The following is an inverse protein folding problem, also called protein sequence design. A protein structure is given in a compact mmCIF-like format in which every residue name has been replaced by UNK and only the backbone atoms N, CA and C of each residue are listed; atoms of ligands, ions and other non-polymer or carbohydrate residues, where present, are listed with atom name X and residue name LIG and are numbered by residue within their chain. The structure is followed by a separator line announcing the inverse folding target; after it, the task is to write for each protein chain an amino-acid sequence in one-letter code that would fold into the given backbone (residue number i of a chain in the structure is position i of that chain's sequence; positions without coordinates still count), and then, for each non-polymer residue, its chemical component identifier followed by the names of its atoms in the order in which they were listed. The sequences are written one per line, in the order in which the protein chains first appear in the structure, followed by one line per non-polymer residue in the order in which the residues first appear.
data_IF_304959054677
#
_entry.id   IF_304959054677
#
_cell.length_a   1.000
_cell.length_b   1.000
_cell.length_c   1.000
_cell.angle_alpha   90.00
_cell.angle_beta   90.00
_cell.angle_gamma   90.00
#
_symmetry.space_group_name_H-M   'P 1'
#
loop_
_entity.id
_entity.type
_entity.pdbx_description
1 polymer ?
#
# COMPACT_ATOMS: atom_id res chain seq x y z
N UNK A 1 -17.84 5.48 8.26
CA UNK A 1 -16.74 5.34 7.52
C UNK A 1 -16.39 3.69 7.24
N UNK A 2 -16.14 4.01 5.98
CA UNK A 2 -15.75 2.67 5.43
C UNK A 2 -14.50 2.85 4.61
N UNK A 3 -14.15 1.23 3.92
CA UNK A 3 -12.97 0.64 3.59
C UNK A 3 -13.09 0.57 2.03
N UNK A 4 -11.99 1.04 0.84
CA UNK A 4 -12.01 0.33 -0.22
C UNK A 4 -10.78 -0.73 0.09
N UNK A 5 -10.92 -1.69 -0.38
CA UNK A 5 -9.37 -2.70 -0.72
C UNK A 5 -9.43 -2.68 -2.36
N UNK A 6 -7.94 -2.08 -2.50
CA UNK A 6 -7.29 -2.13 -4.18
C UNK A 6 -6.16 -3.23 -4.32
N UNK A 7 -6.69 -4.16 -5.28
CA UNK A 7 -5.90 -5.24 -5.43
C UNK A 7 -5.37 -4.95 -6.90
N UNK A 8 -4.01 -3.93 -7.46
CA UNK A 8 -3.80 -4.42 -8.52
C UNK A 8 -3.00 -5.84 -8.62
N UNK A 9 -3.34 -6.33 -10.33
CA UNK A 9 -2.87 -7.55 -10.67
C UNK A 9 -2.44 -8.02 -12.00
N UNK A 10 -1.15 -8.60 -12.52
CA UNK A 10 -0.65 -8.65 -13.42
C UNK A 10 -0.46 -10.23 -13.56
N UNK A 11 -1.25 -11.13 -14.05
CA UNK A 11 -0.31 -12.50 -14.31
C UNK A 11 -0.09 -13.06 -12.84
N UNK A 12 -1.31 -12.89 -12.20
CA UNK A 12 -1.42 -13.50 -10.48
C UNK A 12 -2.22 -14.41 -10.57
N UNK A 13 -2.95 -15.42 -11.01
CA UNK A 13 -3.82 -16.22 -10.96
C UNK A 13 -4.00 -17.10 -10.11
N UNK A 14 -2.62 -17.48 -10.04
CA UNK A 14 -2.20 -18.61 -8.88
C UNK A 14 -2.85 -18.26 -7.09
N UNK A 15 -2.35 -16.96 -7.43
CA UNK A 15 -2.37 -16.08 -5.91
C UNK A 15 -3.88 -15.04 -5.89
N UNK A 16 -4.09 -14.61 -6.16
CA UNK A 16 -4.97 -13.88 -6.82
C UNK A 16 -6.31 -13.95 -5.85
N UNK A 17 -6.84 -15.63 -6.47
CA UNK A 17 -8.11 -15.67 -5.22
C UNK A 17 -8.20 -15.61 -3.46
N UNK A 18 -7.19 -15.98 -3.03
CA UNK A 18 -6.55 -15.53 -2.14
C UNK A 18 -6.28 -14.22 -1.10
N UNK A 19 -6.01 -13.34 -2.11
CA UNK A 19 -5.86 -12.22 -1.87
C UNK A 19 -7.63 -11.27 -2.19
N UNK A 20 -8.09 -11.94 -2.95
CA UNK A 20 -9.19 -11.58 -2.99
C UNK A 20 -10.84 -11.87 -1.96
N UNK A 21 -10.46 -13.07 -1.45
CA UNK A 21 -10.98 -13.66 -0.40
C UNK A 21 -11.04 -13.17 1.34
N UNK A 22 -9.57 -12.66 0.87
CA UNK A 22 -8.88 -12.27 2.43
C UNK A 22 -9.27 -11.51 2.43
N UNK A 23 -10.29 -9.92 1.41
CA UNK A 23 -10.37 -8.74 1.91
C UNK A 23 -11.94 -9.04 1.67
N UNK A 24 -12.18 -9.52 0.89
CA UNK A 24 -13.75 -10.01 0.47
C UNK A 24 -14.72 -10.06 1.80
N UNK A 25 -14.05 -11.31 2.66
CA UNK A 25 -14.29 -11.86 3.93
C UNK A 25 -14.38 -10.78 5.32
N UNK A 26 -14.21 -9.56 4.76
CA UNK A 26 -13.84 -8.79 6.43
C UNK A 26 -15.07 -7.82 6.07
N UNK A 27 -16.03 -7.39 4.79
CA UNK A 27 -17.07 -6.75 4.83
C UNK A 27 -16.75 -5.29 4.41
N UNK A 28 -15.77 -5.14 3.45
CA UNK A 28 -15.19 -3.70 3.08
C UNK A 28 -16.30 -3.10 2.44
N UNK A 29 -16.33 -1.77 1.82
CA UNK A 29 -17.52 -1.23 1.13
C UNK A 29 -17.42 -1.75 0.28
N UNK A 30 -16.16 -1.82 -0.94
CA UNK A 30 -16.31 -2.67 -1.60
C UNK A 30 -14.45 -3.34 -1.72
N UNK A 31 -14.00 -4.10 -2.62
CA UNK A 31 -13.04 -4.93 -3.01
C UNK A 31 -12.96 -4.47 -4.61
N UNK A 32 -11.33 -3.66 -5.26
CA UNK A 32 -11.79 -3.22 -6.81
C UNK A 32 -10.66 -4.23 -6.92
N UNK A 33 -10.67 -4.86 -7.74
CA UNK A 33 -9.28 -5.77 -8.18
C UNK A 33 -9.15 -4.91 -9.79
N UNK A 34 -8.13 -4.37 -9.82
CA UNK A 34 -7.56 -3.95 -11.61
C UNK A 34 -6.52 -5.08 -11.86
N UNK A 35 -6.83 -5.52 -12.86
CA UNK A 35 -6.14 -6.10 -14.43
C UNK A 35 -5.74 -5.31 -14.84
N UNK A 36 -4.29 -5.46 -15.11
CA UNK A 36 -3.29 -4.29 -15.90
C UNK A 36 -3.06 -5.34 -16.95
N UNK A 37 -3.95 -5.97 -17.73
CA UNK A 37 -4.07 -6.32 -19.26
C UNK A 37 -3.34 -7.87 -19.03
N UNK A 38 -3.78 -9.00 -17.99
CA UNK A 38 -3.44 -10.30 -17.70
C UNK A 38 -3.45 -10.78 -19.08
N UNK A 39 -2.29 -11.64 -19.07
CA UNK A 39 -2.72 -13.19 -20.07
C UNK A 39 -2.96 -14.44 -19.83
N UNK A 40 -3.48 -14.94 -17.85
CA UNK A 40 -3.67 -15.88 -17.72
C UNK A 40 -5.06 -15.83 -17.06
N UNK A 41 -5.04 -17.08 -16.40
CA UNK A 41 -6.81 -17.22 -16.05
C UNK A 41 -7.42 -15.91 -14.42
N UNK A 42 -6.68 -14.89 -14.86
CA UNK A 42 -7.41 -13.75 -13.96
C UNK A 42 -8.17 -13.44 -14.25
N UNK A 43 -9.03 -13.10 -15.35
CA UNK A 43 -10.73 -12.68 -15.48
C UNK A 43 -11.09 -13.68 -14.71
N UNK A 44 -10.53 -15.32 -15.03
CA UNK A 44 -11.80 -16.34 -14.80
C UNK A 44 -11.86 -16.41 -13.10
N UNK A 45 -10.82 -16.41 -12.79
CA UNK A 45 -10.81 -16.50 -11.44
C UNK A 45 -11.42 -15.32 -10.45
N UNK A 46 -11.55 -13.78 -11.62
CA UNK A 46 -12.55 -12.43 -10.61
C UNK A 46 -14.04 -12.79 -10.95
N UNK A 47 -14.22 -13.54 -12.27
CA UNK A 47 -15.78 -13.58 -12.35
C UNK A 47 -16.16 -14.26 -11.38
N UNK A 48 -15.69 -15.75 -10.93
CA UNK A 48 -15.70 -16.94 -9.91
C UNK A 48 -16.45 -16.24 -8.96
N UNK A 49 -15.35 -15.45 -8.15
CA UNK A 49 -15.58 -14.43 -7.54
C UNK A 49 -16.37 -13.65 -7.11
N UNK A 50 -16.77 -12.75 -7.67
CA UNK A 50 -17.73 -12.18 -8.04
C UNK A 50 -19.30 -12.04 -7.88
N UNK A 51 -19.65 -14.14 -8.26
CA UNK A 51 -20.32 -15.04 -8.27
C UNK A 51 -20.80 -15.03 -6.83
N UNK A 52 -19.77 -15.00 -5.79
CA UNK A 52 -19.75 -15.40 -4.17
C UNK A 52 -19.51 -13.72 -3.23
N UNK A 53 -19.09 -12.73 -4.27
CA UNK A 53 -18.69 -11.71 -2.83
C UNK A 53 -19.38 -10.85 -3.86
N UNK A 54 -20.38 -10.06 -3.50
CA UNK A 54 -21.50 -8.69 -4.28
C UNK A 54 -20.43 -7.57 -4.42
N UNK A 55 -19.22 -7.40 -3.12
CA UNK A 55 -18.20 -6.23 -3.01
C UNK A 55 -17.67 -6.16 -4.21
N UNK A 56 -16.70 -7.11 -4.84
CA UNK A 56 -16.08 -7.18 -5.68
C UNK A 56 -16.11 -6.01 -7.18
N UNK A 57 -15.66 -5.45 -6.93
CA UNK A 57 -15.69 -4.73 -8.58
C UNK A 57 -14.49 -4.89 -9.54
N UNK A 58 -14.53 -4.95 -10.75
CA UNK A 58 -13.63 -5.85 -11.97
C UNK A 58 -13.26 -4.21 -12.62
N UNK A 59 -11.68 -4.56 -12.60
CA UNK A 59 -11.69 -3.53 -13.25
C UNK A 59 -10.31 -3.75 -14.49
N UNK A 60 -10.19 -3.55 -15.84
CA UNK A 60 -9.20 -4.25 -16.55
C UNK A 60 -8.46 -3.34 -17.49
N UNK A 61 -7.86 -3.22 -18.13
CA UNK A 61 -6.73 -2.46 -18.52
C UNK A 61 -6.87 -2.83 -20.14
N UNK A 62 -6.74 -2.35 -21.14
CA UNK A 62 -6.51 -2.93 -22.17
C UNK A 62 -5.09 -2.99 -22.69
N UNK A 63 -4.10 -2.19 -22.33
CA UNK A 63 -2.85 -2.21 -22.09
C UNK A 63 -2.23 -2.17 -20.82
N UNK A 64 -0.70 -2.50 -20.51
CA UNK A 64 -0.75 -2.86 -19.32
C UNK A 64 0.01 -1.14 -19.50
N UNK A 65 0.24 -0.92 -17.55
CA UNK A 65 0.59 0.39 -17.14
C UNK A 65 1.68 0.48 -17.38
N UNK A 66 2.49 1.62 -16.58
CA UNK A 66 4.25 1.69 -16.27
C UNK A 66 4.53 0.56 -15.17
N UNK A 67 3.46 0.74 -14.07
CA UNK A 67 3.58 0.14 -12.58
C UNK A 67 2.31 -0.07 -11.63
N UNK A 68 2.40 -1.17 -10.78
CA UNK A 68 1.00 -1.29 -10.38
C UNK A 68 0.24 -0.12 -9.61
N UNK A 69 1.25 0.92 -9.10
CA UNK A 69 0.58 1.83 -8.63
C UNK A 69 -0.14 3.04 -9.48
N UNK A 70 0.55 2.98 -11.09
CA UNK A 70 -0.20 3.75 -12.11
C UNK A 70 -1.78 2.90 -12.29
N UNK A 71 -1.30 1.72 -12.58
CA UNK A 71 -2.66 1.02 -12.71
C UNK A 71 -3.94 1.14 -11.64
N UNK A 72 -3.25 1.50 -9.76
CA UNK A 72 -4.28 1.01 -9.05
C UNK A 72 -5.02 3.04 -8.73
N UNK A 73 -3.87 4.34 -9.59
CA UNK A 73 -4.24 5.24 -9.07
C UNK A 73 -5.61 5.51 -10.38
N UNK A 74 -5.79 4.93 -11.33
CA UNK A 74 -6.74 4.92 -12.28
C UNK A 74 -8.20 4.81 -11.30
N UNK A 75 -8.18 4.12 -10.45
CA UNK A 75 -9.70 3.71 -10.06
C UNK A 75 -10.01 4.54 -8.87
N UNK A 76 -8.56 5.47 -7.86
CA UNK A 76 -9.23 6.40 -7.03
C UNK A 76 -10.67 7.22 -6.75
N UNK A 77 -10.31 7.86 -7.80
CA UNK A 77 -11.44 8.77 -8.22
C UNK A 77 -12.52 8.22 -8.51
N UNK A 78 -13.17 7.04 -8.46
CA UNK A 78 -14.10 6.39 -8.54
C UNK A 78 -14.27 5.44 -6.79
N UNK A 79 -13.49 5.28 -5.95
CA UNK A 79 -13.58 4.34 -4.94
C UNK A 79 -15.09 5.24 -4.23
N UNK A 80 -15.26 3.90 -3.30
CA UNK A 80 -16.51 4.84 -2.21
C UNK A 80 -16.37 4.50 -0.99
N UNK A 81 -15.37 3.82 -0.61
CA UNK A 81 -14.79 4.31 1.00
C UNK A 81 -13.89 5.58 0.86
N UNK A 82 -14.38 6.25 2.35
CA UNK A 82 -13.52 6.75 2.49
C UNK A 82 -11.72 6.81 3.44
N UNK A 83 -11.75 4.86 3.08
CA UNK A 83 -10.20 5.15 3.24
C UNK A 83 -10.10 3.96 2.50
N UNK A 84 -8.64 3.62 2.27
CA UNK A 84 -7.99 2.72 0.96
C UNK A 84 -6.77 1.78 1.84
N UNK A 85 -7.24 0.69 1.38
CA UNK A 85 -5.60 -0.53 1.53
C UNK A 85 -5.86 -0.75 0.29
N UNK A 86 -4.19 -0.08 0.03
CA UNK A 86 -3.57 -0.98 -1.49
C UNK A 86 -3.15 -2.22 -1.03
N UNK A 87 -3.24 -3.45 -1.49
CA UNK A 87 -2.39 -4.49 -1.68
C UNK A 87 -2.32 -5.51 -3.12
N UNK A 88 -1.19 -6.09 -2.64
CA UNK A 88 -0.70 -6.69 -3.62
C UNK A 88 -1.28 -8.27 -4.00
N UNK A 89 -1.75 -9.00 -5.32
CA UNK A 89 -2.21 -9.90 -5.80
C UNK A 89 -2.01 -11.43 -4.97
N UNK A 90 -0.32 -11.41 -4.40
CA UNK A 90 0.05 -12.13 -3.34
C UNK A 90 0.11 -12.29 -2.27
N UNK A 91 -0.56 -10.83 -1.41
CA UNK A 91 -0.46 -10.66 -0.25
C UNK A 91 -1.79 -10.97 0.28
N UNK A 92 -2.19 -11.22 1.86
CA UNK A 92 -3.92 -11.12 2.10
C UNK A 92 -3.66 -10.11 3.73
N UNK A 93 -4.77 -9.87 3.87
CA UNK A 93 -5.08 -9.45 4.58
C UNK A 93 -5.84 -10.29 5.77
N UNK A 94 -5.50 -9.60 7.16
CA UNK A 94 -5.95 -10.28 8.18
C UNK A 94 -6.94 -10.42 9.05
N UNK A 95 -7.93 -10.46 9.51
CA UNK A 95 -9.38 -10.57 9.88
C UNK A 95 -9.16 -9.86 11.13
N UNK A 96 -9.92 -8.54 10.56
CA UNK A 96 -10.12 -7.25 11.55
C UNK A 96 -8.93 -5.70 11.43
N UNK A 97 -8.53 -6.19 10.47
CA UNK A 97 -7.73 -4.81 9.75
C UNK A 97 -9.15 -3.67 9.30
N UNK A 98 -9.98 -3.87 8.54
CA UNK A 98 -11.18 -3.44 7.66
C UNK A 98 -11.84 -2.75 9.16
N UNK A 99 -12.48 -3.34 10.14
CA UNK A 99 -12.94 -3.27 11.71
C UNK A 99 -11.61 -2.58 12.33
N UNK A 100 -10.48 -2.21 12.32
CA UNK A 100 -9.55 -1.66 13.12
C UNK A 100 -9.24 -0.01 12.56
N UNK A 101 -9.63 -0.05 11.12
CA UNK A 101 -9.22 1.24 10.25
C UNK A 101 -10.59 1.63 10.62
N UNK A 102 -11.94 1.51 10.70
CA UNK A 102 -13.57 2.03 11.16
C UNK A 102 -13.61 2.33 12.11
N UNK A 103 -12.80 2.44 13.02
CA UNK A 103 -12.83 2.98 14.37
C UNK A 103 -12.11 4.13 14.53
N UNK A 104 -11.31 4.57 13.25
CA UNK A 104 -10.43 5.70 13.56
C UNK A 104 -10.95 6.58 11.88
N UNK A 105 -12.01 7.16 12.12
CA UNK A 105 -12.68 7.98 10.99
C UNK A 105 -11.73 8.96 10.48
N UNK A 106 -11.27 9.75 11.27
CA UNK A 106 -10.73 10.85 10.72
C UNK A 106 -8.77 10.98 10.88
N UNK A 107 -8.54 9.57 10.91
CA UNK A 107 -7.20 9.56 10.97
C UNK A 107 -6.53 9.27 9.47
N UNK A 108 -5.48 10.35 9.29
CA UNK A 108 -5.54 10.31 7.73
C UNK A 108 -4.06 9.20 7.20
N UNK A 109 -3.75 8.45 8.08
CA UNK A 109 -3.26 7.13 7.94
C UNK A 109 -3.53 5.98 9.09
N UNK A 110 -3.84 5.18 8.99
CA UNK A 110 -3.97 4.11 10.26
C UNK A 110 -2.89 3.01 9.70
N UNK A 111 -1.81 2.88 10.53
CA UNK A 111 -0.90 1.32 10.54
C UNK A 111 -1.25 0.62 11.26
N UNK A 112 -0.41 -0.93 10.79
CA UNK A 112 -0.75 -1.91 11.35
C UNK A 112 0.24 -2.63 10.94
N UNK A 113 0.93 -3.60 12.18
CA UNK A 113 1.55 -4.97 12.06
C UNK A 113 1.55 -5.23 11.00
N UNK A 114 2.58 -6.22 9.96
CA UNK A 114 2.15 -7.60 9.27
C UNK A 114 3.25 -8.41 9.50
N UNK A 115 2.56 -9.58 9.00
CA UNK A 115 3.70 -10.91 8.78
C UNK A 115 4.55 -10.91 7.17
N UNK A 116 6.10 -11.47 7.45
CA UNK A 116 6.30 -11.60 6.35
C UNK A 116 6.34 -13.39 5.96
N UNK A 117 5.37 -13.24 4.98
CA UNK A 117 5.92 -14.64 4.34
C UNK A 117 6.66 -15.14 3.34
N UNK A 118 7.64 -15.96 3.13
CA UNK A 118 7.78 -16.34 1.93
C UNK A 118 6.92 -16.88 1.21
N UNK A 119 7.51 -17.15 -0.63
CA UNK A 119 6.21 -17.79 -1.56
C UNK A 119 5.59 -18.90 -1.18
N UNK A 120 6.06 -19.71 -0.25
CA UNK A 120 5.68 -21.00 -0.17
C UNK A 120 4.65 -20.50 0.94
N UNK A 121 4.43 -19.73 1.66
CA UNK A 121 3.44 -19.28 2.77
C UNK A 121 3.84 -19.80 4.23
N UNK A 122 5.12 -19.79 4.39
CA UNK A 122 5.38 -19.38 5.56
C UNK A 122 6.09 -18.43 6.32
N UNK A 123 5.76 -18.28 7.59
CA UNK A 123 5.90 -17.06 8.31
C UNK A 123 7.49 -16.87 8.35
N UNK A 124 8.18 -16.06 7.97
CA UNK A 124 9.11 -15.95 8.15
C UNK A 124 9.75 -14.34 8.53
N UNK A 125 8.80 -13.98 8.64
CA UNK A 125 9.26 -12.30 9.86
C UNK A 125 7.87 -11.97 10.19
N UNK A 126 8.49 -10.73 10.88
CA UNK A 126 7.28 -10.20 11.46
C UNK A 126 7.53 -8.40 11.49
N UNK A 127 6.96 -7.59 10.82
CA UNK A 127 7.47 -5.99 10.61
C UNK A 127 5.85 -5.24 11.84
N UNK A 128 6.64 -4.33 12.83
CA UNK A 128 6.05 -3.61 13.56
C UNK A 128 6.62 -2.19 14.28
N UNK A 129 5.79 -1.06 14.51
CA UNK A 129 6.60 -0.45 15.30
C UNK A 129 6.86 -0.47 16.36
N UNK A 130 6.98 -1.72 17.07
CA UNK A 130 7.79 -1.59 17.94
C UNK A 130 6.73 -0.68 19.55
N UNK A 131 5.37 -0.13 19.06
CA UNK A 131 4.50 0.37 20.81
C UNK A 131 3.44 -1.08 20.79
N UNK A 132 3.44 -0.59 22.11
CA UNK A 132 2.65 -2.21 23.04
C UNK A 132 1.01 -1.61 22.58
N UNK A 133 0.91 -0.76 22.27
CA UNK A 133 -0.69 -0.10 22.29
C UNK A 133 -0.91 1.03 21.33
N UNK A 134 -2.17 1.33 20.74
CA UNK A 134 -3.34 1.80 20.02
C UNK A 134 -2.52 2.98 20.31
N UNK A 135 -1.68 3.80 19.64
CA UNK A 135 -1.14 5.07 19.82
C UNK A 135 -1.54 6.31 18.53
N UNK A 136 -2.03 7.28 18.71
CA UNK A 136 -2.41 8.62 17.95
C UNK A 136 -1.36 9.25 17.65
N UNK A 137 -0.55 9.74 16.73
CA UNK A 137 0.31 10.32 16.33
C UNK A 137 0.46 11.59 15.63
N UNK A 138 0.98 12.84 16.68
CA UNK A 138 0.76 14.06 15.71
C UNK A 138 1.78 13.94 14.42
N UNK A 139 1.90 14.61 13.32
CA UNK A 139 2.97 14.89 12.45
C UNK A 139 4.06 15.15 13.25
N UNK A 140 4.58 15.82 14.01
CA UNK A 140 5.77 15.99 14.79
C UNK A 140 6.43 14.52 15.38
N UNK A 141 5.77 13.53 15.88
CA UNK A 141 5.82 12.44 16.11
C UNK A 141 6.16 11.59 15.23
N UNK A 142 5.22 11.88 13.94
CA UNK A 142 5.37 10.90 12.82
C UNK A 142 6.79 11.20 12.38
N UNK A 143 7.16 12.54 12.07
CA UNK A 143 7.96 13.13 11.52
C UNK A 143 9.46 12.60 12.39
N UNK A 144 9.05 12.38 13.57
CA UNK A 144 10.83 12.40 14.86
C UNK A 144 11.00 10.35 14.49
N UNK A 145 9.95 9.52 14.39
CA UNK A 145 9.38 8.43 13.86
C UNK A 145 10.62 8.06 12.70
N UNK A 146 10.27 8.71 11.53
CA UNK A 146 10.85 8.20 10.05
C UNK A 146 12.03 8.84 10.41
N UNK A 147 12.66 9.46 11.48
CA UNK A 147 14.03 9.30 11.31
C UNK A 147 15.05 8.66 12.47
N UNK A 148 13.79 8.35 13.60
CA UNK A 148 14.77 7.62 14.61
C UNK A 148 14.82 5.96 13.84
N UNK A 149 13.48 5.46 13.58
CA UNK A 149 13.12 3.86 13.30
C UNK A 149 11.93 3.23 13.56
N UNK A 150 11.30 2.10 12.78
CA UNK A 150 10.60 2.50 11.35
C UNK A 150 9.15 2.77 11.64
N UNK A 151 8.45 3.74 10.95
CA UNK A 151 7.11 3.65 10.91
C UNK A 151 7.08 2.20 10.26
N UNK A 152 5.76 1.45 9.99
CA UNK A 152 5.56 0.04 8.77
C UNK A 152 5.63 0.40 7.83
N UNK A 153 6.30 1.34 7.08
CA UNK A 153 5.46 2.20 6.00
C UNK A 153 6.84 1.44 4.64
N UNK A 154 7.75 -0.06 5.03
CA UNK A 154 8.34 -0.42 4.00
C UNK A 154 7.63 -1.21 2.99
N UNK A 155 5.92 -1.73 3.49
CA UNK A 155 4.92 -1.73 1.89
C UNK A 155 3.68 -1.23 2.65
N UNK A 156 2.68 -0.61 1.68
CA UNK A 156 1.69 -0.28 2.11
C UNK A 156 0.47 -0.83 2.21
N UNK A 157 1.30 -2.68 2.56
CA UNK A 157 0.09 -3.53 3.04
C UNK A 157 -0.63 -3.49 4.20
N UNK A 158 0.32 -2.92 5.57
CA UNK A 158 -0.30 -3.28 6.51
C UNK A 158 -0.70 -1.67 7.00
N UNK A 159 -1.05 -0.55 5.93
CA UNK A 159 -1.68 1.24 6.02
C UNK A 159 -2.78 1.19 5.25
N UNK A 160 -3.85 1.89 6.29
CA UNK A 160 -5.19 2.49 5.04
C UNK A 160 -4.90 4.13 5.70
N UNK A 161 -5.19 4.50 4.24
CA UNK A 161 -5.19 5.66 3.93
C UNK A 161 -6.21 6.57 3.54
N UNK A 162 -6.74 7.47 4.00
CA UNK A 162 -7.77 8.48 3.61
C UNK A 162 -7.91 8.87 2.23
N UNK A 163 -8.60 8.74 1.24
CA UNK A 163 -9.11 8.93 -0.52
C UNK A 163 -8.84 9.89 -0.05
N UNK A 164 -9.08 10.94 0.48
CA UNK A 164 -9.08 12.47 -0.04
C UNK A 164 -7.59 12.59 0.05
N UNK A 165 -6.22 12.53 0.49
CA UNK A 165 -5.00 12.21 0.87
C UNK A 165 -4.72 11.82 -0.69
N UNK A 166 -4.77 10.50 -1.16
CA UNK A 166 -4.57 10.05 -2.61
C UNK A 166 -4.67 11.32 -3.66
N UNK A 167 -5.96 11.01 -3.59
CA UNK A 167 -6.46 12.03 -4.30
C UNK A 167 -5.74 13.61 -4.55
N UNK A 168 -5.33 14.15 -3.52
CA UNK A 168 -4.48 15.30 -3.32
C UNK A 168 -2.90 14.81 -3.68
N UNK A 169 -2.42 13.73 -3.13
CA UNK A 169 -1.35 13.62 -4.09
C UNK A 169 -1.05 12.92 -5.53
N UNK A 170 -2.18 12.85 -5.82
CA UNK A 170 -2.10 12.52 -7.49
C UNK A 170 -1.63 13.68 -7.87
N UNK A 171 -1.67 15.31 -7.94
CA UNK A 171 -1.33 15.92 -8.36
C UNK A 171 -0.16 16.12 -8.54
N UNK A 172 0.53 15.62 -7.70
CA UNK A 172 2.23 15.47 -7.84
C UNK A 172 2.42 14.27 -7.82
N UNK A 173 1.97 13.10 -8.87
CA UNK A 173 1.91 12.01 -9.56
C UNK A 173 2.94 10.99 -8.53
N UNK A 174 2.49 10.67 -7.71
CA UNK A 174 3.05 10.06 -6.26
C UNK A 174 3.47 8.37 -6.79
N UNK A 175 2.10 7.91 -7.90
CA UNK A 175 3.14 6.80 -8.13
C UNK A 175 3.59 6.59 -8.98
N UNK A 176 4.36 7.84 -9.51
CA UNK A 176 5.69 7.39 -10.40
C UNK A 176 7.09 7.22 -9.63
N UNK A 177 7.33 6.78 -8.48
CA UNK A 177 8.37 6.77 -7.83
C UNK A 177 8.71 5.29 -7.46
N UNK A 178 7.58 4.39 -8.32
CA UNK A 178 8.24 2.69 -8.44
C UNK A 178 8.16 2.19 -7.54
N UNK A 179 9.16 1.18 -7.02
CA UNK A 179 8.92 0.50 -5.63
C UNK A 179 8.68 0.71 -4.38
N UNK A 180 8.81 2.21 -4.55
CA UNK A 180 9.03 3.43 -2.89
C UNK A 180 7.24 3.48 -3.38
N UNK A 181 6.96 3.90 -4.26
CA UNK A 181 5.58 4.87 -4.15
C UNK A 181 4.73 5.19 -2.73
N UNK A 182 4.01 3.87 -2.65
CA UNK A 182 3.23 3.60 -1.65
C UNK A 182 3.71 4.22 -0.35
N UNK A 183 5.23 3.76 0.31
CA UNK A 183 5.71 3.86 1.78
C UNK A 183 6.38 5.21 1.78
N UNK A 184 6.37 6.11 0.64
CA UNK A 184 6.99 7.45 0.36
C UNK A 184 5.72 8.15 0.61
N UNK A 185 4.43 7.81 0.16
CA UNK A 185 3.72 8.72 0.08
C UNK A 185 2.82 8.61 1.24
N UNK A 186 2.42 7.28 1.88
CA UNK A 186 1.85 7.55 3.68
C UNK A 186 2.69 7.93 4.70
N UNK A 187 4.00 7.81 4.01
CA UNK A 187 5.31 8.24 4.86
C UNK A 187 4.78 10.17 4.84
N UNK A 188 4.35 10.72 3.42
CA UNK A 188 4.46 12.06 3.73
C UNK A 188 2.98 12.26 4.10
N UNK A 189 2.14 11.41 4.03
CA UNK A 189 0.58 11.97 4.58
C UNK A 189 0.56 11.77 6.42
N UNK A 190 1.47 10.62 6.34
CA UNK A 190 0.99 10.45 7.81
C UNK A 190 2.28 11.85 8.58
N UNK A 191 3.31 12.09 7.98
CA UNK A 191 4.25 13.30 8.48
C UNK A 191 3.48 14.73 8.35
N UNK A 192 2.43 14.39 7.35
CA UNK A 192 1.40 16.02 7.19
C UNK A 192 0.37 16.09 8.15
N UNK A 193 -0.35 14.96 8.40
CA UNK A 193 -1.46 14.88 9.16
C UNK A 193 -1.72 14.67 9.97
N UNK A 194 -1.14 13.13 10.86
CA UNK A 194 -0.88 12.50 11.79
C UNK A 194 -0.95 11.28 11.30
N UNK A 195 -1.10 10.24 12.24
CA UNK A 195 -1.30 8.95 11.97
C UNK A 195 -2.32 8.18 13.14
N UNK A 196 -2.67 7.26 12.62
CA UNK A 196 -3.01 6.31 14.18
C UNK A 196 -2.33 5.00 14.06
N UNK A 197 -1.44 4.31 14.73
CA UNK A 197 -0.81 3.00 14.84
C UNK A 197 -1.62 2.14 15.94
N UNK A 198 -1.42 0.95 15.08
CA UNK A 198 -2.25 -0.27 15.86
C UNK A 198 -1.88 -1.36 16.17
N UNK A 199 -1.42 -1.71 17.70
CA UNK A 199 -0.44 -2.95 17.18
C UNK A 199 -0.91 -4.26 17.13
N UNK A 200 -1.35 -4.66 15.98
CA UNK A 200 -2.20 -5.95 15.56
C UNK A 200 -1.75 -6.30 13.98
N UNK A 201 -1.98 -7.21 14.04
CA UNK A 201 -1.01 -8.06 12.52
C UNK A 201 -2.29 -7.68 11.70
N UNK A 202 -2.27 -6.64 10.82
CA UNK A 202 -3.36 -6.44 9.64
C UNK A 202 -3.11 -6.92 8.46
N UNK A 203 -1.96 -7.38 8.27
CA UNK A 203 -1.66 -8.35 7.35
C UNK A 203 -0.44 -9.13 6.96
N UNK A 204 -0.35 -10.01 5.74
CA UNK A 204 0.82 -11.69 5.46
C UNK A 204 1.03 -10.37 4.55
N UNK A 205 2.63 -9.94 3.76
CA UNK A 205 3.20 -9.61 3.19
C UNK A 205 4.21 -10.41 2.54
N UNK A 206 3.72 -11.30 1.11
CA UNK A 206 4.57 -12.21 0.30
C UNK A 206 5.69 -11.78 -0.40
N UNK A 207 6.79 -12.09 0.60
CA UNK A 207 8.19 -11.93 0.16
C UNK A 207 8.82 -12.89 -0.90
N UNK A 208 8.02 -12.25 -2.16
CA UNK A 208 8.86 -13.18 -3.67
C UNK A 208 9.74 -12.02 -3.76
N UNK A 209 11.25 -12.56 -4.22
CA UNK A 209 12.66 -12.27 -4.18
C UNK A 209 12.89 -12.10 -6.22
N UNK A 210 11.55 -12.29 -6.63
CA UNK A 210 11.72 -12.09 -7.65
C UNK A 210 10.15 -11.36 -8.38
N UNK A 211 9.65 -11.17 -7.29
CA UNK A 211 8.12 -9.72 -7.16
C UNK A 211 9.03 -8.64 -7.71
N UNK A 212 8.17 -7.47 -8.33
CA UNK A 212 8.25 -6.30 -8.86
C UNK A 212 9.58 -5.32 -7.36
N UNK A 213 9.17 -5.66 -6.58
CA UNK A 213 9.77 -5.20 -5.47
C UNK A 213 11.27 -4.99 -5.61
N UNK A 214 11.84 -6.11 -5.16
CA UNK A 214 13.09 -6.90 -5.17
C UNK A 214 13.69 -6.46 -6.40
N UNK A 215 12.88 -6.82 -7.84
CA UNK A 215 13.74 -6.83 -9.22
C UNK A 215 14.03 -5.25 -9.87
N UNK A 216 13.07 -4.13 -8.72
CA UNK A 216 13.25 -2.34 -9.68
C UNK A 216 13.91 -1.85 -8.19
N UNK A 217 13.92 -2.27 -7.37
CA UNK A 217 15.39 -1.58 -6.01
C UNK A 217 16.34 -1.74 -6.38
N UNK A 218 17.06 -2.40 -7.08
CA UNK A 218 18.74 -2.78 -7.51
C UNK A 218 18.37 -2.95 -9.33
N UNK A 219 17.43 -2.59 -9.75
CA UNK A 219 17.66 -2.69 -11.01
C UNK A 219 18.08 -1.07 -12.39
N UNK A 220 18.21 -1.21 -13.31
CA UNK A 220 19.14 -0.18 -13.86
C UNK A 220 18.07 1.00 -13.86
N UNK A 221 17.00 1.33 -13.69
CA UNK A 221 15.49 2.14 -13.58
C UNK A 221 16.10 2.48 -12.09
N UNK A 222 16.74 2.07 -11.15
CA UNK A 222 16.88 2.90 -9.49
C UNK A 222 16.74 4.30 -9.72
N UNK A 223 17.83 4.57 -10.14
CA UNK A 223 18.38 5.58 -10.34
C UNK A 223 17.31 6.70 -11.21
N UNK A 224 16.54 6.30 -11.94
CA UNK A 224 15.60 7.22 -12.48
C UNK A 224 14.16 6.72 -11.31
N UNK A 225 13.85 6.28 -10.69
CA UNK A 225 13.19 5.92 -9.28
C UNK A 225 13.58 6.60 -8.70
N UNK A 226 14.63 7.06 -8.31
CA UNK A 226 15.15 8.06 -7.60
C UNK A 226 14.93 9.37 -7.36
N UNK A 227 15.37 9.68 -8.52
CA UNK A 227 15.33 11.27 -9.07
C UNK A 227 13.51 11.64 -8.79
N UNK A 228 12.70 10.92 -9.13
CA UNK A 228 11.64 11.07 -8.73
C UNK A 228 10.71 11.19 -7.47
N UNK A 229 11.26 10.11 -6.87
CA UNK A 229 11.41 10.60 -5.11
C UNK A 229 11.85 11.63 -4.86
N UNK A 230 12.58 12.42 -5.12
CA UNK A 230 13.26 13.61 -4.71
C UNK A 230 12.45 14.87 -5.21
N UNK A 231 11.88 14.55 -6.46
CA UNK A 231 11.28 15.87 -7.29
C UNK A 231 9.56 15.33 -6.43
N UNK A 232 9.17 14.66 -6.06
CA UNK A 232 7.83 14.11 -5.35
C UNK A 232 8.11 14.97 -3.28
N UNK A 233 9.19 14.78 -3.18
CA UNK A 233 9.66 15.01 -1.48
C UNK A 233 9.40 16.44 -1.84
N UNK A 234 10.00 17.39 -3.05
CA UNK A 234 9.89 18.76 -2.96
C UNK A 234 8.98 19.06 -3.07
N UNK A 235 7.97 18.65 -4.23
CA UNK A 235 6.92 19.28 -4.46
C UNK A 235 5.45 19.30 -3.67
N UNK A 236 5.93 18.63 -2.21
CA UNK A 236 5.25 18.54 -1.40
C UNK A 236 5.44 19.16 -0.27
N UNK A 237 6.74 20.28 0.02
CA UNK A 237 7.55 20.82 0.88
C UNK A 237 7.55 19.98 2.09
N UNK A 238 7.81 18.55 1.59
CA UNK A 238 7.53 18.04 3.06
C UNK A 238 9.12 18.30 3.72
N UNK A 239 9.06 17.81 4.95
CA UNK A 239 10.57 18.45 5.61
C UNK A 239 12.23 17.77 5.47
N UNK A 240 12.89 18.94 4.91
CA UNK A 240 14.40 18.23 3.74
C UNK A 240 14.70 17.07 4.89
N UNK A 241 15.17 17.34 6.27
CA UNK A 241 15.81 16.04 7.36
C UNK A 241 15.24 14.79 6.92
N UNK A 242 13.99 14.91 7.35
CA UNK A 242 13.07 13.38 7.23
C UNK A 242 12.85 12.81 5.89
N UNK A 243 13.30 13.59 4.11
CA UNK A 243 13.15 13.27 3.31
C UNK A 243 14.38 12.82 3.07
N UNK A 244 15.24 13.39 4.08
CA UNK A 244 16.95 12.55 3.56
C UNK A 244 17.10 11.38 4.41
N UNK A 245 16.19 11.15 5.68
CA UNK A 245 16.10 10.05 6.52
C UNK A 245 15.71 9.20 5.75
N UNK A 246 14.43 9.43 4.85
CA UNK A 246 13.75 8.40 4.25
C UNK A 246 14.29 7.91 3.02
N UNK A 247 15.06 8.28 2.41
CA UNK A 247 16.18 8.56 1.84
C UNK A 247 16.83 7.27 2.00
N UNK A 248 17.77 7.40 2.74
CA UNK A 248 19.28 6.89 3.37
C UNK A 248 18.68 5.78 4.08
N UNK A 249 17.27 5.31 4.94
CA UNK A 249 17.10 4.33 5.01
C UNK A 249 17.44 3.23 4.10
N UNK A 250 16.54 3.87 2.93
CA UNK A 250 16.47 2.64 1.85
C UNK A 250 17.64 2.76 1.38
N UNK A 251 18.51 2.68 1.30
CA UNK A 251 20.12 2.60 0.66
C UNK A 251 20.30 3.71 -0.18
N UNK A 252 19.42 4.33 -0.40
CA UNK A 252 19.49 5.04 -1.47
C UNK A 252 20.70 6.66 -0.73
N UNK A 253 21.76 7.08 -1.37
CA UNK A 253 21.97 8.39 -1.62
C UNK A 253 21.36 10.03 -1.71
N UNK A 254 20.72 10.19 -0.41
CA UNK A 254 20.09 11.76 -0.77
C UNK A 254 21.53 12.49 -1.13
N UNK A 255 21.83 12.85 -2.00
CA UNK A 255 22.60 13.78 -2.84
C UNK A 255 22.14 15.23 -3.21
#
# INVERSE_FOLDING_TARGET
VSVSVVIPTWDRAATLGRAIVSSACQSPAEVVVIDDASTDDTPGIVKQLQGVYPCIRYVRHHEKAADWQAAAATVYPSLVGSHVICMGADDRLLPGIVESVERFPTAAVVFHDYKVASPAGQIVGHVGCGLESTTTMTPADVRRRLREWPVPTETGIGAAIQLQWLLKLGQHQWWNMGPWSDCIAYSVVAGTAGAVYVPQDGAVFTDDTAGYGHTHRAGPEAAEYMHRVRQFLRSTNFPWSVSAALCGKRGVPYA
#
